data_IF_182552658539
#
_entry.id   IF_182552658539
#
_cell.length_a   1.000
_cell.length_b   1.000
_cell.length_c   1.000
_cell.angle_alpha   90.00
_cell.angle_beta   90.00
_cell.angle_gamma   90.00
#
_symmetry.space_group_name_H-M   'P 1'
#
loop_
_entity.id
_entity.type
_entity.pdbx_description
1 polymer ?
#
# COMPACT_ATOMS: atom_id res chain seq x y z
N UNK A 1 -9.00 6.06 -9.94
CA UNK A 1 -8.59 4.75 -9.03
C UNK A 1 -7.17 3.94 -9.86
N UNK A 2 -6.28 4.83 -10.39
CA UNK A 2 -5.41 4.13 -11.29
C UNK A 2 -3.85 4.21 -10.96
N UNK A 3 -4.00 3.83 -9.66
CA UNK A 3 -2.46 3.41 -9.40
C UNK A 3 -2.44 1.84 -9.06
N UNK A 4 -1.74 1.51 -10.66
CA UNK A 4 -1.12 0.14 -10.73
C UNK A 4 0.06 -0.25 -9.47
N UNK A 5 0.55 0.58 -9.01
CA UNK A 5 1.63 0.32 -7.88
C UNK A 5 1.48 -0.88 -6.79
N UNK A 6 -0.07 -1.08 -6.23
CA UNK A 6 -0.21 -2.03 -5.65
C UNK A 6 -0.74 -3.63 -6.00
N UNK A 7 -0.96 -3.62 -7.65
CA UNK A 7 -1.15 -4.57 -8.18
C UNK A 7 -0.02 -5.50 -8.66
N UNK A 8 1.16 -4.30 -9.21
CA UNK A 8 2.68 -4.61 -9.38
C UNK A 8 3.24 -5.24 -8.56
N UNK A 9 3.03 -4.88 -7.26
CA UNK A 9 4.25 -5.65 -5.98
C UNK A 9 3.20 -7.03 -6.06
N UNK A 10 1.73 -6.88 -5.74
CA UNK A 10 1.30 -8.15 -5.58
C UNK A 10 1.59 -9.43 -6.83
N UNK A 11 1.46 -9.05 -8.31
CA UNK A 11 2.18 -9.78 -9.38
C UNK A 11 3.83 -10.32 -9.07
N UNK A 12 4.29 -9.08 -9.11
CA UNK A 12 6.35 -9.71 -8.34
C UNK A 12 6.08 -10.67 -7.37
N UNK A 13 5.44 -10.87 -6.07
CA UNK A 13 5.05 -11.61 -5.15
C UNK A 13 4.99 -12.40 -5.95
N UNK A 14 3.87 -12.85 -6.26
CA UNK A 14 3.55 -13.84 -6.72
C UNK A 14 4.16 -14.83 -8.06
N UNK A 15 5.25 -13.95 -8.76
CA UNK A 15 6.30 -14.24 -9.54
C UNK A 15 7.43 -15.13 -8.79
N UNK A 16 7.64 -14.29 -7.41
CA UNK A 16 8.74 -14.73 -6.78
C UNK A 16 8.54 -16.17 -6.03
N UNK A 17 7.01 -16.10 -5.59
CA UNK A 17 7.02 -17.62 -4.71
C UNK A 17 7.40 -18.57 -6.49
N UNK A 18 6.39 -18.70 -7.54
CA UNK A 18 6.35 -19.41 -8.05
C UNK A 18 7.58 -20.12 -8.83
N UNK A 19 8.60 -19.40 -8.84
CA UNK A 19 10.31 -19.40 -9.27
C UNK A 19 10.83 -19.82 -7.68
N UNK A 20 10.41 -20.03 -6.19
CA UNK A 20 10.79 -20.05 -5.39
C UNK A 20 11.75 -19.43 -4.69
N UNK A 21 12.44 -18.40 -5.26
CA UNK A 21 12.89 -17.31 -4.90
C UNK A 21 12.56 -16.50 -3.50
N UNK A 22 13.76 -15.80 -2.94
CA UNK A 22 13.25 -15.46 -1.53
C UNK A 22 13.39 -13.97 -1.65
N UNK A 23 12.13 -13.34 -2.12
CA UNK A 23 11.78 -11.78 -1.92
C UNK A 23 10.68 -11.31 -1.01
N UNK A 24 11.03 -10.21 -0.79
CA UNK A 24 10.44 -9.50 0.51
C UNK A 24 10.29 -7.75 -0.28
N UNK A 25 9.07 -7.45 0.17
CA UNK A 25 8.87 -6.36 -0.09
C UNK A 25 7.71 -4.91 1.16
N UNK A 26 8.29 -4.09 1.04
CA UNK A 26 8.26 -3.37 2.47
C UNK A 26 7.44 -2.13 2.10
N UNK A 27 6.72 -2.00 2.98
CA UNK A 27 5.65 -0.98 2.89
C UNK A 27 5.53 0.01 3.68
N UNK A 28 6.07 1.14 3.64
CA UNK A 28 5.79 2.18 5.13
C UNK A 28 5.46 3.00 4.81
N UNK A 29 4.40 3.37 5.46
CA UNK A 29 3.04 4.55 5.42
C UNK A 29 3.10 5.24 6.76
N UNK A 30 2.63 6.53 6.71
CA UNK A 30 2.95 7.44 7.55
C UNK A 30 1.79 6.90 8.80
N UNK A 31 1.84 7.20 10.05
CA UNK A 31 0.94 6.79 10.93
C UNK A 31 -0.31 7.49 10.75
N UNK A 32 0.00 9.08 10.32
CA UNK A 32 -0.91 10.05 10.40
C UNK A 32 -0.81 11.01 9.05
N UNK A 33 -1.80 11.27 7.89
CA UNK A 33 -1.54 11.60 7.84
C UNK A 33 -1.08 13.52 7.94
N UNK A 34 -0.12 14.04 7.06
CA UNK A 34 0.22 15.54 8.07
C UNK A 34 -0.92 16.32 7.70
N UNK A 35 -1.69 16.90 9.09
CA UNK A 35 -2.80 17.41 9.04
C UNK A 35 -3.74 16.89 10.21
N UNK A 36 -4.35 17.85 11.04
CA UNK A 36 -5.28 18.36 12.34
C UNK A 36 -6.09 16.94 12.28
N UNK A 37 -5.87 16.32 13.37
CA UNK A 37 -7.49 14.70 13.04
C UNK A 37 -8.76 15.05 13.43
N UNK A 38 -9.15 16.63 13.59
CA UNK A 38 -10.64 16.85 13.85
C UNK A 38 -11.15 17.45 12.45
N UNK A 39 -10.68 17.81 11.33
CA UNK A 39 -11.44 17.82 10.30
C UNK A 39 -11.80 16.65 9.32
N UNK A 40 -12.64 16.85 8.85
CA UNK A 40 -13.58 15.55 8.36
C UNK A 40 -12.74 15.11 6.70
N UNK A 41 -11.58 15.20 6.33
CA UNK A 41 -11.10 15.32 5.07
C UNK A 41 -10.33 13.50 5.56
N UNK A 42 -9.85 14.10 6.67
CA UNK A 42 -9.10 12.77 7.19
C UNK A 42 -9.82 11.42 7.24
N UNK A 43 -10.81 10.88 7.43
CA UNK A 43 -11.72 9.64 7.58
C UNK A 43 -11.46 8.92 6.26
N UNK A 44 -11.62 9.68 4.71
CA UNK A 44 -11.60 9.29 3.52
C UNK A 44 -10.74 8.47 3.48
N UNK A 45 -9.27 8.60 3.72
CA UNK A 45 -7.71 7.91 3.67
C UNK A 45 -7.97 6.60 4.11
N UNK A 46 -8.75 6.58 5.17
CA UNK A 46 -8.65 4.94 5.98
C UNK A 46 -10.27 4.40 5.27
N UNK A 47 -10.97 4.53 4.36
CA UNK A 47 -11.41 3.67 3.78
C UNK A 47 -11.19 3.47 1.94
N UNK A 48 -9.73 3.40 1.81
CA UNK A 48 -9.38 3.57 0.52
C UNK A 48 -8.12 3.26 0.62
N UNK A 49 -7.77 2.49 1.79
CA UNK A 49 -6.25 1.65 1.91
C UNK A 49 -6.61 0.25 1.69
#
# INVERSE_FOLDING_TARGET
>A
ADNLIPMEIALKISEKIKAKERFSAYVVIPMWPEGVPTDIPTQRILYWQ
#
